data_IF_175837780519
#
_entry.id   IF_175837780519
#
_cell.length_a   1.000
_cell.length_b   1.000
_cell.length_c   1.000
_cell.angle_alpha   90.00
_cell.angle_beta   90.00
_cell.angle_gamma   90.00
#
_symmetry.space_group_name_H-M   'P 1'
#
loop_
_entity.id
_entity.type
_entity.pdbx_description
1 polymer ?
#
# COMPACT_ATOMS: atom_id res chain seq x y z
N UNK A 1 -2.25 0.86 1.47
CA UNK A 1 -2.31 0.02 0.95
C UNK A 1 -1.71 -1.13 1.36
N UNK A 2 -0.25 -1.28 1.87
CA UNK A 2 0.04 -2.70 1.57
C UNK A 2 0.27 -3.26 2.83
N UNK A 3 -0.18 -2.44 4.10
CA UNK A 3 -0.39 -3.00 5.11
C UNK A 3 -2.18 -3.93 5.46
N UNK A 4 -3.19 -2.78 4.44
CA UNK A 4 -4.74 -3.57 3.93
C UNK A 4 -4.33 -4.69 3.03
N UNK A 5 -3.59 -4.80 1.88
CA UNK A 5 -3.67 -5.46 0.82
C UNK A 5 -1.73 -6.04 1.09
N UNK A 6 -1.14 -6.72 1.51
CA UNK A 6 0.75 -7.29 1.34
C UNK A 6 0.76 -7.56 -0.09
N UNK A 7 -0.49 -8.36 -1.13
CA UNK A 7 -0.12 -8.86 -2.32
C UNK A 7 -0.43 -7.79 -3.49
N UNK A 8 -0.26 -6.27 -3.01
CA UNK A 8 -0.19 -5.45 -3.77
C UNK A 8 1.61 -5.54 -4.56
N UNK A 9 1.72 -6.63 -5.35
CA UNK A 9 3.15 -6.47 -5.78
C UNK A 9 3.51 -4.89 -6.39
N UNK A 10 2.84 -4.33 -7.19
CA UNK A 10 2.89 -2.98 -7.65
C UNK A 10 3.12 -2.02 -6.90
N UNK A 11 2.45 -1.85 -5.76
CA UNK A 11 2.48 -1.10 -4.56
C UNK A 11 4.11 -1.08 -3.99
N UNK A 12 4.02 -2.53 -3.41
CA UNK A 12 5.09 -3.28 -2.68
C UNK A 12 6.29 -2.36 -3.38
N UNK A 13 6.71 -3.30 -4.76
CA UNK A 13 7.94 -2.59 -5.54
C UNK A 13 8.55 -1.01 -5.56
N UNK A 14 7.16 -0.43 -5.27
CA UNK A 14 7.32 1.41 -5.57
C UNK A 14 7.96 1.53 -4.42
N UNK A 15 7.16 1.07 -2.76
CA UNK A 15 7.96 1.34 -1.77
C UNK A 15 9.08 0.60 -0.96
N UNK A 16 9.13 -0.42 -1.70
CA UNK A 16 10.79 -1.45 -0.84
C UNK A 16 12.04 -0.61 -0.50
N UNK A 17 12.47 0.05 -1.43
CA UNK A 17 13.14 1.10 -1.43
C UNK A 17 13.00 2.61 -0.99
N UNK A 18 11.98 3.17 -0.69
CA UNK A 18 11.80 4.61 -0.11
C UNK A 18 11.30 4.29 1.32
N UNK A 19 11.92 5.16 2.26
CA UNK A 19 13.12 5.24 2.55
C UNK A 19 14.59 3.81 2.12
N UNK A 20 15.48 4.76 1.09
CA UNK A 20 16.98 3.64 0.95
C UNK A 20 16.99 2.93 1.87
N UNK A 21 16.39 1.58 1.74
CA UNK A 21 17.07 0.21 2.34
C UNK A 21 18.61 -0.64 1.93
N UNK A 22 18.56 -0.11 0.61
CA UNK A 22 19.92 -0.96 0.38
C UNK A 22 19.18 -1.78 -0.85
N UNK A 23 17.80 -1.63 -1.26
CA UNK A 23 17.05 -2.97 -2.35
C UNK A 23 16.90 -1.93 -3.36
N UNK A 24 18.34 -2.15 -3.93
CA UNK A 24 18.26 -1.93 -5.05
C UNK A 24 17.12 -2.20 -6.21
N UNK A 25 17.18 -1.75 -7.70
CA UNK A 25 16.39 -2.34 -8.34
C UNK A 25 16.57 -3.21 -8.82
N UNK A 26 18.11 -4.29 -8.79
CA UNK A 26 18.54 -5.16 -8.99
C UNK A 26 18.42 -6.63 -8.35
N UNK A 27 17.97 -6.07 -7.15
CA UNK A 27 17.91 -7.17 -5.71
C UNK A 27 16.37 -6.89 -6.11
N UNK A 28 15.55 -5.74 -6.58
CA UNK A 28 13.78 -5.70 -7.01
C UNK A 28 13.56 -6.87 -7.66
N UNK A 29 14.09 -6.65 -9.27
CA UNK A 29 14.15 -7.43 -9.90
C UNK A 29 14.69 -8.63 -9.93
N UNK A 30 15.88 -9.14 -9.25
CA UNK A 30 16.31 -10.85 -8.94
C UNK A 30 14.66 -10.98 -7.72
N UNK A 31 14.21 -10.47 -6.79
CA UNK A 31 13.12 -11.17 -5.89
C UNK A 31 11.87 -11.55 -6.70
N UNK A 32 11.40 -10.32 -8.03
CA UNK A 32 10.31 -10.62 -8.87
C UNK A 32 10.47 -11.66 -9.66
N UNK A 33 11.46 -11.96 -10.19
CA UNK A 33 12.08 -13.42 -11.31
C UNK A 33 12.05 -14.56 -10.30
N UNK A 34 12.32 -14.41 -9.35
CA UNK A 34 12.60 -15.67 -8.48
C UNK A 34 11.01 -15.76 -7.69
N UNK A 35 10.12 -14.89 -7.72
CA UNK A 35 8.82 -15.58 -6.91
C UNK A 35 8.19 -15.72 -7.97
N UNK A 36 8.34 -15.37 -9.27
CA UNK A 36 7.58 -15.86 -10.62
C UNK A 36 7.93 -17.61 -10.95
N UNK A 37 9.41 -17.84 -10.87
CA UNK A 37 9.97 -19.31 -10.55
C UNK A 37 9.41 -20.01 -9.54
N UNK A 38 8.81 -19.61 -8.50
CA UNK A 38 8.60 -20.18 -7.23
C UNK A 38 6.91 -20.51 -7.62
N UNK A 39 6.09 -19.41 -8.10
CA UNK A 39 4.82 -19.65 -8.83
C UNK A 39 3.99 -18.52 -7.44
N UNK A 40 4.89 -17.88 -7.02
CA UNK A 40 3.98 -17.48 -5.80
C UNK A 40 4.30 -15.51 -5.68
N UNK A 41 3.23 -14.87 -5.36
CA UNK A 41 3.24 -13.35 -5.14
C UNK A 41 4.72 -12.97 -4.44
N UNK A 42 5.19 -12.02 -4.99
CA UNK A 42 6.22 -10.63 -4.18
C UNK A 42 6.49 -11.02 -2.40
N UNK A 43 5.02 -10.64 -2.52
CA UNK A 43 5.42 -10.61 -0.99
C UNK A 43 5.80 -12.07 0.00
N UNK A 44 5.02 -13.46 -0.53
CA UNK A 44 5.16 -14.72 -0.08
C UNK A 44 6.84 -14.60 -0.29
N UNK A 45 7.40 -14.36 -1.52
CA UNK A 45 8.79 -14.41 -1.36
C UNK A 45 9.70 -13.50 -0.63
N UNK A 46 8.99 -12.17 -0.06
CA UNK A 46 9.64 -11.90 1.10
C UNK A 46 9.36 -12.40 2.36
N UNK A 47 8.43 -12.86 2.32
CA UNK A 47 8.30 -13.78 3.79
C UNK A 47 9.19 -15.28 3.59
N UNK A 48 9.67 -15.88 2.59
CA UNK A 48 10.92 -17.19 2.70
C UNK A 48 11.97 -16.44 2.89
N UNK A 49 12.58 -15.22 2.35
CA UNK A 49 13.73 -14.65 3.00
C UNK A 49 14.08 -14.24 4.45
N UNK A 50 12.61 -13.89 4.83
CA UNK A 50 12.69 -13.41 6.00
C UNK A 50 12.71 -14.68 7.52
N UNK A 51 11.57 -15.78 6.77
CA UNK A 51 12.12 -17.09 7.48
C UNK A 51 13.22 -17.63 7.64
N UNK A 52 13.95 -17.63 6.28
CA UNK A 52 15.25 -18.07 6.17
C UNK A 52 16.39 -17.35 7.10
N UNK A 53 16.30 -15.92 6.99
CA UNK A 53 16.94 -15.07 8.03
C UNK A 53 17.18 -15.34 9.09
N UNK A 54 15.47 -15.78 9.71
CA UNK A 54 15.61 -15.79 10.88
C UNK A 54 15.66 -17.25 11.53
N UNK A 55 15.86 -18.44 10.57
CA UNK A 55 16.45 -19.69 11.28
C UNK A 55 15.15 -20.21 11.53
N UNK A 56 14.06 -19.82 11.39
CA UNK A 56 12.61 -20.50 11.44
C UNK A 56 12.38 -22.01 10.18
N UNK A 57 12.91 -20.99 9.69
CA UNK A 57 13.07 -22.49 8.59
C UNK A 57 14.28 -23.94 7.67
N UNK A 58 14.46 -24.11 9.15
CA UNK A 58 15.49 -25.62 8.41
C UNK A 58 14.52 -26.38 9.13
N UNK A 59 13.52 -26.41 8.05
CA UNK A 59 12.73 -27.78 7.84
C UNK A 59 13.44 -28.71 6.72
N UNK A 60 13.99 -29.06 6.43
CA UNK A 60 14.89 -30.32 6.16
C UNK A 60 14.30 -30.52 4.40
N UNK A 61 13.52 -30.64 4.70
CA UNK A 61 12.18 -31.39 3.67
C UNK A 61 11.77 -30.26 2.36
N UNK A 62 12.45 -29.11 3.03
CA UNK A 62 12.62 -28.09 1.98
C UNK A 62 13.50 -27.84 1.21
N UNK A 63 13.63 -27.98 -0.23
CA UNK A 63 15.05 -27.69 -0.77
C UNK A 63 14.96 -25.66 -0.10
N UNK A 64 16.00 -25.70 0.82
CA UNK A 64 16.44 -24.70 0.53
C UNK A 64 16.83 -23.77 -0.81
N UNK A 65 16.03 -23.26 -1.12
CA UNK A 65 15.44 -22.39 -2.35
C UNK A 65 16.58 -22.11 -2.31
N UNK A 66 17.79 -22.26 -3.42
CA UNK A 66 18.60 -21.22 -3.31
C UNK A 66 18.51 -19.61 -3.56
N UNK A 67 18.01 -18.99 -2.11
CA UNK A 67 17.47 -17.33 -2.85
C UNK A 67 18.71 -16.68 -3.68
N UNK A 68 18.13 -16.05 -4.68
CA UNK A 68 19.38 -15.89 -5.29
C UNK A 68 19.61 -14.44 -5.13
N UNK A 69 19.99 -14.17 -3.51
CA UNK A 69 20.38 -12.52 -3.12
C UNK A 69 21.26 -13.04 -2.02
N UNK A 70 22.21 -11.98 -2.48
CA UNK A 70 23.23 -11.92 -1.79
C UNK A 70 23.15 -11.46 -0.44
N UNK A 71 24.17 -11.97 0.97
CA UNK A 71 24.44 -12.35 2.16
C UNK A 71 23.45 -10.59 2.25
N UNK A 72 23.95 -9.53 2.16
CA UNK A 72 23.56 -8.46 2.77
C UNK A 72 22.06 -7.98 1.91
N UNK A 73 21.80 -8.01 0.98
CA UNK A 73 20.25 -7.60 0.33
C UNK A 73 19.10 -8.46 1.08
N UNK A 74 19.41 -10.11 1.50
CA UNK A 74 18.53 -10.71 2.21
C UNK A 74 18.31 -10.39 3.38
N UNK A 75 19.41 -9.71 4.17
CA UNK A 75 19.22 -8.59 5.67
C UNK A 75 17.90 -7.93 5.19
N UNK A 76 18.52 -6.88 4.20
CA UNK A 76 17.91 -5.84 4.21
C UNK A 76 15.96 -6.07 3.46
N UNK A 77 15.69 -7.10 2.75
CA UNK A 77 14.78 -7.65 2.68
C UNK A 77 14.04 -8.39 3.67
N UNK A 78 14.34 -9.34 4.51
CA UNK A 78 14.18 -9.89 5.71
C UNK A 78 13.36 -8.97 6.84
N UNK A 79 14.59 -8.02 6.79
CA UNK A 79 13.94 -6.66 7.81
C UNK A 79 12.61 -5.54 7.12
N UNK A 80 13.00 -5.43 5.54
CA UNK A 80 11.74 -4.81 5.46
C UNK A 80 10.26 -6.02 5.10
N UNK A 81 10.55 -7.17 5.33
CA UNK A 81 8.87 -7.84 5.24
C UNK A 81 9.02 -8.19 6.57
N UNK A 82 9.79 -8.09 7.70
CA UNK A 82 9.58 -7.77 9.25
C UNK A 82 8.46 -6.47 9.89
N UNK A 83 8.99 -5.63 9.38
CA UNK A 83 8.60 -3.90 9.16
C UNK A 83 7.16 -4.18 8.91
N UNK A 84 6.85 -4.81 7.75
CA UNK A 84 5.39 -5.13 7.26
C UNK A 84 4.53 -5.45 7.71
N UNK A 85 5.07 -6.96 8.46
CA UNK A 85 4.19 -7.97 9.15
C UNK A 85 3.74 -7.39 10.30
N UNK A 86 5.27 -6.36 11.49
CA UNK A 86 4.55 -5.62 12.54
C UNK A 86 3.22 -4.65 12.23
N UNK A 87 3.36 -3.70 11.05
CA UNK A 87 2.14 -3.19 10.80
C UNK A 87 1.09 -3.57 11.02
N UNK A 88 1.07 -4.73 9.78
CA UNK A 88 0.22 -5.57 9.44
C UNK A 88 -0.75 -6.42 10.66
N UNK A 89 0.43 -6.71 11.38
CA UNK A 89 -0.38 -6.65 13.14
C UNK A 89 -0.86 -5.51 14.02
N UNK A 90 -0.77 -4.28 13.56
CA UNK A 90 -0.85 -3.42 14.69
C UNK A 90 -2.34 -2.88 14.12
N UNK A 91 -2.23 -3.27 12.70
CA UNK A 91 -3.63 -2.55 12.06
C UNK A 91 -4.72 -3.09 12.78
N UNK A 92 -4.58 -4.43 13.48
CA UNK A 92 -6.09 -4.53 14.11
C UNK A 92 -6.15 -4.07 15.73
N UNK A 93 -4.88 -3.53 16.07
CA UNK A 93 -5.12 -3.27 17.57
C UNK A 93 -5.59 -1.53 17.76
N UNK A 94 -4.35 -0.63 16.29
CA UNK A 94 -4.42 0.83 16.90
C UNK A 94 -5.25 1.19 15.89
N UNK A 95 -5.54 2.49 16.18
CA UNK A 95 -6.57 3.16 15.30
C UNK A 95 -5.19 3.72 14.27
N UNK A 96 -6.39 4.75 13.46
CA UNK A 96 -5.83 4.68 12.01
C UNK A 96 -4.60 5.93 12.38
N UNK A 97 -5.07 7.02 13.40
CA UNK A 97 -3.93 8.10 13.52
C UNK A 97 -2.69 6.97 14.03
N UNK A 98 -2.56 5.81 15.15
CA UNK A 98 -1.99 5.43 15.55
C UNK A 98 -0.93 4.55 14.55
N UNK A 99 -2.04 4.55 13.90
CA UNK A 99 -1.15 3.02 12.89
C UNK A 99 -0.52 4.14 11.77
N UNK A 100 -0.54 5.36 11.21
CA UNK A 100 0.31 6.14 10.51
C UNK A 100 1.14 6.48 11.00
N UNK A 101 1.23 6.84 12.63
CA UNK A 101 2.39 7.62 13.14
C UNK A 101 3.56 6.16 13.81
N UNK A 102 2.89 5.21 13.44
CA UNK A 102 3.56 3.97 13.88
C UNK A 102 4.20 3.92 12.65
N UNK A 103 3.51 3.90 11.12
CA UNK A 103 4.21 3.58 9.64
C UNK A 103 5.27 4.17 9.61
N UNK A 104 5.04 5.79 9.58
CA UNK A 104 6.13 7.25 9.84
C UNK A 104 7.48 6.58 10.67
N UNK A 105 7.31 6.08 11.79
CA UNK A 105 8.30 5.45 12.65
C UNK A 105 8.94 4.41 12.29
N UNK A 106 8.50 3.92 11.84
CA UNK A 106 9.07 2.09 11.73
C UNK A 106 9.28 1.96 10.45
N UNK A 107 8.82 2.98 9.24
CA UNK A 107 9.48 2.94 7.85
C UNK A 107 10.87 3.98 7.60
N UNK A 108 11.30 4.81 8.61
CA UNK A 108 11.89 5.84 8.91
C UNK A 108 11.82 6.92 7.62
N UNK A 109 10.23 6.96 7.42
CA UNK A 109 9.97 8.27 6.55
C UNK A 109 9.71 9.27 7.09
N UNK A 110 9.23 9.27 8.25
CA UNK A 110 9.72 10.88 8.56
C UNK A 110 10.38 11.58 8.60
N UNK A 111 11.64 10.93 9.22
CA UNK A 111 13.19 11.01 9.17
C UNK A 111 13.90 11.52 7.55
N UNK A 112 13.76 10.72 6.57
CA UNK A 112 13.72 10.81 5.69
C UNK A 112 12.92 12.41 4.52
N UNK A 113 12.29 12.58 4.97
CA UNK A 113 11.55 13.60 4.49
C UNK A 113 11.64 14.94 5.30
N UNK A 114 11.92 14.93 6.40
CA UNK A 114 12.38 16.05 7.21
C UNK A 114 14.02 16.14 6.77
N UNK A 115 14.49 16.39 5.57
CA UNK A 115 15.65 16.37 5.09
C UNK A 115 16.29 17.61 4.90
N UNK A 116 15.58 18.73 6.22
CA UNK A 116 16.15 20.60 6.10
C UNK A 116 15.84 21.07 4.76
N UNK A 117 15.60 20.29 3.50
CA UNK A 117 14.78 21.54 2.75
C UNK A 117 13.32 21.70 2.56
N UNK A 118 13.16 22.96 1.74
CA UNK A 118 12.08 23.79 1.74
C UNK A 118 10.89 22.27 0.85
N UNK A 119 11.23 21.58 0.22
CA UNK A 119 10.76 20.57 -0.48
C UNK A 119 10.12 19.60 0.45
N UNK A 120 11.25 19.10 1.72
CA UNK A 120 11.31 18.15 2.81
C UNK A 120 9.85 18.80 3.47
N UNK A 121 10.22 20.46 3.91
CA UNK A 121 8.96 20.59 5.20
C UNK A 121 7.74 21.19 4.06
N UNK A 122 7.39 21.45 3.36
CA UNK A 122 5.96 20.71 2.20
C UNK A 122 5.60 19.89 2.60
N UNK A 123 6.56 18.82 1.87
CA UNK A 123 6.18 17.20 2.44
C UNK A 123 5.73 16.72 3.45
N UNK A 124 6.12 17.34 4.81
CA UNK A 124 6.23 17.05 6.25
C UNK A 124 4.89 17.52 6.50
N UNK A 125 4.19 19.09 5.89
CA UNK A 125 3.05 19.59 6.21
C UNK A 125 1.76 19.18 5.41
N UNK A 126 2.24 18.11 4.18
CA UNK A 126 1.36 17.51 3.85
C UNK A 126 1.04 16.21 4.47
N UNK A 127 1.97 15.56 5.24
CA UNK A 127 1.50 14.59 6.19
C UNK A 127 1.20 14.68 7.49
N UNK A 128 1.32 15.99 7.84
CA UNK A 128 0.98 16.68 8.69
C UNK A 128 -0.86 16.67 8.90
N UNK A 129 -1.14 17.46 7.71
CA UNK A 129 -2.61 17.16 7.03
C UNK A 129 -3.51 16.01 7.15
N UNK A 130 -2.52 15.19 6.60
CA UNK A 130 -3.38 13.58 6.39
C UNK A 130 -3.41 12.86 7.64
N UNK A 131 -1.98 13.27 9.11
CA UNK A 131 -2.67 13.03 9.94
C UNK A 131 -3.54 13.15 10.42
N UNK A 132 -4.48 14.41 10.50
CA UNK A 132 -5.10 15.28 10.68
C UNK A 132 -6.72 14.51 10.03
N UNK A 133 -6.80 14.62 9.06
CA UNK A 133 -8.07 13.76 8.29
C UNK A 133 -7.74 12.04 8.75
N UNK A 134 -6.65 11.44 9.37
CA UNK A 134 -6.89 10.17 9.88
C UNK A 134 -7.63 10.66 11.64
N UNK A 135 -7.65 11.38 12.42
CA UNK A 135 -8.33 11.83 13.51
C UNK A 135 -9.96 11.40 13.05
N UNK A 136 -10.29 11.94 11.96
CA UNK A 136 -12.16 11.90 11.47
C UNK A 136 -11.92 10.18 11.69
N UNK A 137 -11.49 9.80 11.61
CA UNK A 137 -11.49 7.96 11.45
C UNK A 137 -11.87 6.93 12.79
N UNK A 138 -11.09 7.93 13.97
CA UNK A 138 -11.06 7.70 15.27
C UNK A 138 -11.78 6.80 16.00
N UNK A 139 -12.98 7.49 15.40
CA UNK A 139 -14.55 6.95 16.12
C UNK A 139 -14.77 5.37 15.56
N UNK A 140 -14.42 5.62 14.22
CA UNK A 140 -14.78 3.97 13.54
C UNK A 140 -14.46 2.78 13.93
N UNK A 141 -14.58 1.79 13.64
CA UNK A 141 -14.29 0.30 14.15
C UNK A 141 -12.63 0.07 13.45
N UNK A 142 -11.93 -0.37 14.18
CA UNK A 142 -10.31 -0.58 13.62
C UNK A 142 -10.28 -0.78 11.83
N UNK A 143 -10.83 -1.87 12.12
CA UNK A 143 -11.08 -2.65 10.72
C UNK A 143 -11.50 -2.24 10.27
N UNK A 144 -12.57 -1.29 9.93
CA UNK A 144 -13.18 -0.91 9.16
C UNK A 144 -12.05 0.92 8.89
N UNK A 145 -11.59 1.54 9.86
CA UNK A 145 -11.25 3.15 9.28
C UNK A 145 -9.96 2.84 8.58
N UNK A 146 -9.44 1.64 8.24
CA UNK A 146 -8.28 1.58 7.16
C UNK A 146 -9.06 1.64 5.74
N UNK A 147 -9.89 0.57 5.61
CA UNK A 147 -10.55 0.59 4.48
C UNK A 147 -11.18 1.99 3.76
N UNK A 148 -11.87 2.43 4.91
CA UNK A 148 -12.68 3.44 4.26
C UNK A 148 -11.99 4.57 3.98
N UNK A 149 -10.49 4.88 4.47
CA UNK A 149 -9.31 5.78 4.57
C UNK A 149 -9.39 6.05 3.44
N UNK A 150 -8.66 4.39 2.85
CA UNK A 150 -8.00 4.30 1.40
C UNK A 150 -9.14 4.44 0.34
N UNK A 151 -10.31 4.05 0.44
CA UNK A 151 -11.14 4.35 -0.88
C UNK A 151 -11.50 5.83 -0.83
N UNK A 152 -11.33 6.68 0.30
CA UNK A 152 -11.69 8.46 -0.10
C UNK A 152 -10.40 8.96 -0.37
N UNK A 153 -9.31 8.39 0.24
CA UNK A 153 -7.78 9.00 -0.61
C UNK A 153 -7.65 8.54 -1.70
N UNK A 154 -8.19 7.50 -2.66
CA UNK A 154 -7.74 7.08 -3.88
C UNK A 154 -8.98 8.19 -4.60
N UNK A 155 -10.23 8.56 -3.82
CA UNK A 155 -11.27 9.03 -5.06
C UNK A 155 -10.71 10.39 -5.21
N UNK A 156 -9.77 10.91 -4.12
CA UNK A 156 -9.62 12.40 -4.25
C UNK A 156 -8.42 12.20 -5.01
N UNK A 157 -7.45 11.53 -4.87
CA UNK A 157 -6.12 11.11 -6.01
C UNK A 157 -6.70 11.39 -7.20
N UNK A 158 -7.81 10.57 -7.56
CA UNK A 158 -8.33 9.87 -9.23
C UNK A 158 -8.91 11.27 -9.90
N UNK A 159 -9.00 12.26 -8.81
CA UNK A 159 -9.92 13.36 -9.65
C UNK A 159 -8.84 14.81 -10.19
N UNK A 160 -7.42 14.71 -9.26
CA UNK A 160 -6.27 15.60 -9.03
C UNK A 160 -5.77 14.93 -10.20
N UNK A 161 -5.82 13.70 -11.03
CA UNK A 161 -5.12 13.07 -11.92
C UNK A 161 -6.01 13.71 -13.29
N UNK A 162 -7.16 13.79 -13.50
CA UNK A 162 -7.84 14.43 -14.41
C UNK A 162 -7.20 15.51 -15.45
N UNK A 163 -6.21 15.03 -16.75
CA UNK A 163 -5.53 15.78 -16.96
C UNK A 163 -6.87 16.17 -18.45
N UNK A 164 -7.18 17.73 -18.07
CA UNK A 164 -8.35 17.89 -19.06
C UNK A 164 -7.16 18.39 -20.25
N UNK A 165 -6.38 18.54 -20.74
CA UNK A 165 -5.98 18.42 -22.26
C UNK A 165 -5.63 17.29 -22.78
N UNK A 166 -5.92 15.62 -22.42
CA UNK A 166 -5.78 14.84 -23.11
C UNK A 166 -7.23 14.37 -23.61
N UNK A 167 -7.64 15.03 -25.12
CA UNK A 167 -8.64 14.04 -25.71
C UNK A 167 -8.86 12.25 -25.69
N UNK A 168 -8.99 12.33 -24.44
CA UNK A 168 -9.23 10.94 -24.33
C UNK A 168 -10.27 10.07 -23.61
N UNK A 169 -11.25 9.21 -23.38
CA UNK A 169 -12.47 8.90 -22.89
C UNK A 169 -11.78 8.47 -21.66
N UNK A 170 -12.25 9.42 -20.61
CA UNK A 170 -12.03 9.23 -18.88
C UNK A 170 -13.04 8.19 -18.43
N UNK A 171 -12.16 6.52 -17.62
CA UNK A 171 -12.85 5.94 -16.84
C UNK A 171 -12.87 6.36 -15.24
N UNK A 172 -13.80 6.70 -14.42
CA UNK A 172 -14.54 7.02 -13.11
C UNK A 172 -15.54 5.84 -13.10
N UNK A 173 -14.99 6.05 -11.59
CA UNK A 173 -16.08 5.23 -10.35
C UNK A 173 -17.33 6.03 -10.36
N UNK A 174 -18.46 6.04 -10.00
CA UNK A 174 -19.73 6.85 -9.80
C UNK A 174 -18.91 8.00 -8.68
N UNK A 175 -18.55 7.27 -7.78
CA UNK A 175 -17.84 7.84 -6.53
C UNK A 175 -16.92 9.25 -6.87
N UNK A 176 -15.85 8.67 -7.77
CA UNK A 176 -15.31 9.53 -8.42
C UNK A 176 -15.41 10.93 -9.20
N UNK A 177 -16.82 10.43 -9.85
CA UNK A 177 -16.99 11.29 -10.62
C UNK A 177 -18.17 12.48 -9.28
N UNK A 178 -18.18 12.10 -8.76
CA UNK A 178 -19.19 12.89 -7.44
C UNK A 178 -18.92 14.42 -7.49
N UNK A 179 -19.35 15.42 -7.89
CA UNK A 179 -18.87 16.80 -7.73
C UNK A 179 -18.41 17.32 -9.03
N UNK A 180 -18.04 16.20 -10.07
CA UNK A 180 -17.89 16.90 -11.71
C UNK A 180 -18.57 16.59 -12.57
N UNK A 181 -18.36 17.20 -13.59
CA UNK A 181 -19.49 17.74 -14.63
C UNK A 181 -18.61 17.21 -16.27
N UNK A 182 -19.23 16.41 -16.85
CA UNK A 182 -18.81 15.76 -17.82
C UNK A 182 -19.92 16.44 -19.18
N UNK A 183 -19.59 16.70 -20.47
CA UNK A 183 -20.27 16.79 -21.37
C UNK A 183 -21.18 15.95 -22.11
N UNK A 184 -20.67 14.05 -22.12
CA UNK A 184 -21.04 13.43 -22.27
C UNK A 184 -20.33 12.58 -21.32
N UNK A 185 -21.19 11.34 -20.73
CA UNK A 185 -21.50 9.98 -19.57
C UNK A 185 -22.14 9.09 -20.02
N UNK A 186 -21.18 8.23 -20.44
CA UNK A 186 -21.98 6.50 -20.57
C UNK A 186 -21.88 5.75 -19.43
N UNK A 187 -22.65 5.51 -18.43
CA UNK A 187 -22.87 4.65 -17.37
C UNK A 187 -23.01 3.43 -17.88
N UNK A 188 -21.99 2.15 -17.35
CA UNK A 188 -21.86 0.96 -17.85
C UNK A 188 -22.11 0.19 -16.56
N UNK A 189 -22.97 -0.92 -16.50
CA UNK A 189 -23.48 -1.99 -15.32
C UNK A 189 -24.26 -1.42 -14.16
N UNK A 190 -25.51 -1.26 -15.42
CA UNK A 190 -26.60 -1.02 -15.17
C UNK A 190 -27.46 -2.07 -14.84
N UNK A 191 -27.08 -2.93 -14.16
CA UNK A 191 -27.32 -4.48 -13.65
C UNK A 191 -28.29 -4.64 -12.22
N UNK A 192 -28.85 -4.87 -11.81
CA UNK A 192 -29.92 -5.45 -10.95
C UNK A 192 -28.52 -5.80 -10.22
N UNK A 193 -28.74 -5.27 -8.49
CA UNK A 193 -27.29 -6.30 -7.71
C UNK A 193 -26.33 -5.33 -8.04
N UNK A 194 -25.60 -5.12 -8.84
CA UNK A 194 -24.51 -4.23 -9.78
C UNK A 194 -24.70 -2.67 -9.02
N UNK A 195 -25.88 -2.09 -9.47
CA UNK A 195 -26.15 -1.03 -9.51
C UNK A 195 -27.44 -0.06 -10.15
N UNK A 196 -28.27 0.42 -8.79
CA UNK A 196 -27.49 0.10 -7.92
C UNK A 196 -27.34 -1.12 -6.66
N UNK A 197 -26.34 -0.60 -5.89
CA UNK A 197 -26.03 -1.89 -5.13
C UNK A 197 -26.77 -2.57 -4.12
N UNK A 198 -26.87 -3.87 -3.97
CA UNK A 198 -28.07 -4.55 -3.38
C UNK A 198 -28.03 -4.11 -1.69
N UNK A 199 -27.29 -2.99 -1.24
CA UNK A 199 -27.37 -2.94 0.34
C UNK A 199 -27.83 -1.68 0.41
N UNK A 200 -27.78 -0.92 -0.89
CA UNK A 200 -28.80 0.72 -0.88
C UNK A 200 -30.50 0.38 -1.67
N UNK A 201 -30.73 -0.91 -1.92
CA UNK A 201 -32.39 -0.80 -2.02
C UNK A 201 -32.60 -1.50 -0.66
N UNK A 202 -32.10 -1.60 0.48
CA UNK A 202 -32.63 -2.52 1.69
C UNK A 202 -32.70 -1.23 2.98
N UNK A 203 -32.51 0.14 2.64
CA UNK A 203 -32.97 1.25 2.80
C UNK A 203 -33.75 1.88 2.85
N UNK A 204 -35.08 1.81 3.51
CA UNK A 204 -36.73 2.79 3.02
C UNK A 204 -36.49 4.19 2.72
#
# INVERSE_FOLDING_TARGET
>A
RLIHNPYDGVGLTRIINVPPRGIGRKTVGTLVNWAGELGVPVYAALQIVAETEEGAGADETRPAAQIPLATRARRAVAAFAGMLEELSRARHELNLLELLDLLLERSGYAGYVQDGTEEGRVRWENISELRTVARDYAELPVEAALSTFLEEVALVSDVDNLDEQVDAPTLLTLHAAKGLEFPVVFIVGMEEELFPHSRSMDEP
#
